data_IF_256170269765
#
_entry.id   IF_256170269765
#
_cell.length_a   1.000
_cell.length_b   1.000
_cell.length_c   1.000
_cell.angle_alpha   90.00
_cell.angle_beta   90.00
_cell.angle_gamma   90.00
#
_symmetry.space_group_name_H-M   'P 1'
#
loop_
_entity.id
_entity.type
_entity.pdbx_description
1 polymer ?
#
# COMPACT_ATOMS: atom_id res chain seq x y z
N UNK A 1 31.48 0.88 -21.96
CA UNK A 1 30.87 2.09 -21.32
C UNK A 1 31.60 1.93 -20.08
N UNK A 2 31.44 2.88 -19.19
CA UNK A 2 31.34 3.06 -17.59
C UNK A 2 29.95 2.35 -16.98
N UNK A 3 30.18 1.97 -15.80
CA UNK A 3 28.53 1.37 -14.95
C UNK A 3 28.28 2.39 -15.10
N UNK A 4 28.74 3.90 -14.58
CA UNK A 4 27.61 5.27 -14.75
C UNK A 4 27.03 5.37 -15.68
N UNK A 5 27.63 5.62 -16.95
CA UNK A 5 27.14 5.84 -18.15
C UNK A 5 25.90 4.86 -18.42
N UNK A 6 26.18 3.32 -18.29
CA UNK A 6 25.21 2.24 -18.71
C UNK A 6 24.03 2.43 -17.97
N UNK A 7 23.79 2.88 -16.25
CA UNK A 7 22.72 3.17 -15.58
C UNK A 7 21.97 4.52 -15.80
N UNK A 8 22.89 5.52 -16.34
CA UNK A 8 22.40 6.49 -16.97
C UNK A 8 21.25 6.67 -18.25
N UNK A 9 22.10 5.87 -19.13
CA UNK A 9 21.40 5.27 -20.39
C UNK A 9 20.11 4.26 -20.28
N UNK A 10 20.25 3.70 -19.13
CA UNK A 10 18.96 2.39 -18.81
C UNK A 10 18.22 3.62 -17.79
N UNK A 11 18.26 4.50 -17.31
CA UNK A 11 17.31 5.46 -16.61
C UNK A 11 17.08 6.29 -17.26
N UNK A 12 17.58 7.09 -18.14
CA UNK A 12 16.94 7.79 -18.81
C UNK A 12 16.00 7.15 -20.28
N UNK A 13 16.48 6.23 -20.47
CA UNK A 13 15.25 5.31 -21.16
C UNK A 13 14.04 4.84 -21.16
N UNK A 14 14.35 4.26 -19.35
CA UNK A 14 13.74 3.78 -18.39
C UNK A 14 12.50 5.16 -18.42
N UNK A 15 12.95 5.96 -18.33
CA UNK A 15 11.90 7.51 -17.90
C UNK A 15 11.13 8.07 -19.17
N UNK A 16 11.98 7.65 -20.47
CA UNK A 16 11.79 7.66 -21.49
C UNK A 16 10.37 7.00 -22.02
N UNK A 17 10.62 5.45 -21.97
CA UNK A 17 9.21 4.06 -22.14
C UNK A 17 8.41 4.83 -21.08
N UNK A 18 8.00 5.09 -20.14
CA UNK A 18 7.79 5.63 -18.91
C UNK A 18 6.43 6.72 -19.38
N UNK A 19 7.41 8.00 -19.81
CA UNK A 19 6.64 9.22 -20.06
C UNK A 19 5.92 8.83 -21.77
N UNK A 20 6.61 7.77 -22.30
CA UNK A 20 4.93 7.45 -23.85
C UNK A 20 4.09 6.70 -23.18
N UNK A 21 3.56 6.19 -21.85
CA UNK A 21 2.64 5.74 -21.18
C UNK A 21 3.19 4.29 -21.38
N UNK A 22 4.13 3.38 -21.39
CA UNK A 22 4.70 2.05 -21.49
C UNK A 22 4.36 1.52 -19.97
N UNK A 23 3.39 0.61 -19.89
CA UNK A 23 3.13 -0.35 -19.20
C UNK A 23 4.66 -0.99 -18.21
N UNK A 24 4.75 -0.65 -16.86
CA UNK A 24 6.32 -0.81 -16.17
C UNK A 24 6.66 -2.10 -16.58
N UNK A 25 6.11 -3.29 -16.55
CA UNK A 25 6.91 -4.26 -16.58
C UNK A 25 7.80 -4.11 -18.23
N UNK A 26 6.79 -4.15 -19.18
CA UNK A 26 7.77 -3.87 -20.66
C UNK A 26 8.68 -2.66 -20.29
N UNK A 27 8.49 -1.56 -19.60
CA UNK A 27 9.14 -0.80 -19.79
C UNK A 27 10.66 -1.11 -19.38
N UNK A 28 10.32 -1.65 -17.67
CA UNK A 28 11.75 -2.48 -17.23
C UNK A 28 12.30 -3.95 -18.72
N UNK A 29 11.32 -4.78 -18.51
CA UNK A 29 12.29 -5.78 -19.30
C UNK A 29 12.94 -5.02 -20.69
N UNK A 30 12.20 -4.53 -21.06
CA UNK A 30 12.61 -3.93 -22.52
C UNK A 30 14.03 -2.89 -22.80
N UNK A 31 14.10 -2.26 -21.30
CA UNK A 31 15.26 -1.45 -21.28
C UNK A 31 16.50 -2.68 -20.66
N UNK A 32 16.35 -3.39 -19.53
CA UNK A 32 17.01 -4.25 -19.10
C UNK A 32 17.67 -5.66 -20.09
N UNK A 33 16.85 -5.88 -21.21
CA UNK A 33 17.01 -6.79 -22.21
C UNK A 33 17.93 -5.61 -23.21
N UNK A 34 17.42 -4.67 -23.51
CA UNK A 34 18.47 -3.52 -24.40
C UNK A 34 19.74 -3.27 -23.99
N UNK A 35 20.04 -2.96 -22.53
CA UNK A 35 21.31 -2.99 -21.91
C UNK A 35 22.05 -4.12 -22.27
N UNK A 36 21.57 -5.26 -21.50
CA UNK A 36 22.08 -6.36 -21.54
C UNK A 36 22.37 -7.06 -22.96
N UNK A 37 21.94 -6.94 -23.49
CA UNK A 37 21.93 -7.17 -25.30
C UNK A 37 23.25 -6.29 -26.26
N UNK A 38 23.30 -4.97 -25.63
CA UNK A 38 24.30 -4.03 -26.01
C UNK A 38 25.67 -4.17 -25.66
N UNK A 39 25.88 -4.91 -24.61
CA UNK A 39 27.44 -5.21 -23.60
C UNK A 39 27.47 -6.91 -24.18
N UNK A 40 26.62 -7.92 -23.77
CA UNK A 40 26.59 -9.71 -23.88
C UNK A 40 26.65 -10.07 -25.00
N UNK A 41 25.46 -9.11 -25.85
CA UNK A 41 25.21 -9.56 -27.44
C UNK A 41 24.05 -11.04 -27.66
N UNK A 42 23.56 -11.53 -28.52
CA UNK A 42 22.70 -12.91 -28.39
C UNK A 42 22.42 -13.62 -27.73
N UNK A 43 23.64 -13.81 -27.20
CA UNK A 43 24.31 -15.44 -26.42
C UNK A 43 23.29 -14.98 -24.92
N UNK A 44 23.13 -13.90 -24.58
CA UNK A 44 22.79 -13.89 -23.18
C UNK A 44 21.21 -13.78 -22.99
N UNK A 45 20.14 -14.00 -24.66
CA UNK A 45 18.69 -14.22 -24.90
C UNK A 45 18.18 -15.12 -23.59
N UNK A 46 19.04 -16.55 -23.83
CA UNK A 46 19.31 -17.75 -23.05
C UNK A 46 18.77 -17.46 -21.95
N UNK A 47 19.43 -16.57 -20.59
CA UNK A 47 20.02 -16.38 -19.62
C UNK A 47 18.82 -15.48 -18.91
N UNK A 48 18.08 -14.77 -20.20
CA UNK A 48 16.88 -14.06 -19.96
C UNK A 48 15.65 -14.47 -19.34
N UNK A 49 15.64 -15.60 -20.05
CA UNK A 49 14.33 -16.63 -19.67
C UNK A 49 14.38 -17.10 -18.70
N UNK A 50 15.63 -17.81 -18.41
CA UNK A 50 15.73 -18.42 -16.74
C UNK A 50 15.59 -17.26 -16.27
N UNK A 51 16.02 -16.41 -16.40
CA UNK A 51 15.80 -15.36 -14.84
C UNK A 51 14.89 -14.96 -15.14
N UNK A 52 14.26 -14.77 -16.05
CA UNK A 52 12.64 -14.21 -15.83
C UNK A 52 11.75 -15.19 -14.78
N UNK A 53 11.76 -16.58 -15.38
CA UNK A 53 11.21 -17.73 -15.17
C UNK A 53 11.81 -17.55 -13.77
N UNK A 54 12.52 -17.95 -13.07
CA UNK A 54 13.51 -18.11 -12.03
C UNK A 54 12.46 -17.07 -10.41
N UNK A 55 12.38 -15.59 -11.08
CA UNK A 55 12.24 -14.65 -10.59
C UNK A 55 10.66 -15.06 -10.29
N UNK A 56 9.78 -15.93 -11.05
CA UNK A 56 8.25 -16.04 -10.54
C UNK A 56 8.42 -17.38 -10.15
N UNK A 57 9.41 -18.01 -9.89
CA UNK A 57 9.33 -19.83 -9.68
C UNK A 57 9.33 -19.71 -7.90
N UNK A 58 8.99 -18.99 -7.06
CA UNK A 58 8.41 -18.77 -5.72
C UNK A 58 7.30 -19.21 -5.29
N UNK A 59 7.45 -19.92 -3.87
CA UNK A 59 6.08 -20.36 -3.27
C UNK A 59 5.57 -18.94 -2.57
N UNK A 60 6.83 -18.25 -2.20
CA UNK A 60 6.63 -16.77 -1.68
C UNK A 60 5.72 -15.79 -2.25
N UNK A 61 6.09 -16.03 -3.54
CA UNK A 61 4.78 -15.12 -4.98
C UNK A 61 3.27 -15.67 -4.73
N UNK A 62 3.03 -16.91 -4.13
CA UNK A 62 1.68 -17.22 -3.77
C UNK A 62 0.86 -16.48 -3.10
N UNK A 63 1.57 -15.66 -2.01
CA UNK A 63 1.23 -14.98 -0.87
C UNK A 63 0.42 -13.66 -1.90
N UNK A 64 0.99 -13.20 -2.82
CA UNK A 64 0.21 -11.97 -3.60
C UNK A 64 -0.38 -12.14 -3.74
N UNK A 65 -0.76 -13.13 -5.20
CA UNK A 65 -2.74 -13.33 -5.60
C UNK A 65 -3.46 -13.93 -4.41
N UNK A 66 -2.79 -14.56 -3.64
CA UNK A 66 -4.11 -15.26 -2.52
C UNK A 66 -4.77 -13.89 -1.29
N UNK A 67 -3.52 -12.67 -1.25
CA UNK A 67 -4.47 -11.46 -0.05
C UNK A 67 -4.83 -10.71 -1.25
N UNK A 68 -4.26 -10.54 -2.20
CA UNK A 68 -5.05 -9.75 -3.19
C UNK A 68 -6.74 -10.39 -3.59
N UNK A 69 -6.82 -11.77 -3.61
CA UNK A 69 -8.15 -12.37 -3.91
C UNK A 69 -8.99 -12.42 -2.40
N UNK A 70 -8.22 -12.11 -1.28
CA UNK A 70 -8.82 -11.85 -0.14
C UNK A 70 -9.76 -10.36 0.06
N UNK A 71 -8.74 -9.02 -0.40
CA UNK A 71 -9.20 -8.07 -0.63
C UNK A 71 -10.27 -7.90 -1.53
N UNK A 72 -10.36 -8.63 -2.38
CA UNK A 72 -10.92 -8.97 -4.10
C UNK A 72 -12.14 -9.11 -3.27
N UNK A 73 -12.49 -9.91 -2.30
CA UNK A 73 -13.27 -11.14 -1.99
C UNK A 73 -14.60 -9.99 -0.96
N UNK A 74 -13.77 -9.18 0.22
CA UNK A 74 -13.98 -8.38 1.10
C UNK A 74 -14.82 -7.23 0.33
N UNK A 75 -14.05 -6.92 -1.39
CA UNK A 75 -14.43 -5.33 -2.27
C UNK A 75 -15.57 -5.46 -2.56
N UNK A 76 -15.59 -6.30 -3.41
CA UNK A 76 -16.78 -7.22 -4.11
C UNK A 76 -18.14 -7.67 -3.23
N UNK A 77 -17.91 -7.42 -1.86
CA UNK A 77 -19.02 -7.78 -0.66
C UNK A 77 -19.77 -6.36 0.11
N UNK A 78 -20.56 -6.39 0.36
CA UNK A 78 -21.50 -5.54 1.72
C UNK A 78 -20.58 -5.06 2.60
N UNK A 79 -19.25 -5.83 3.18
CA UNK A 79 -18.68 -5.34 3.89
C UNK A 79 -18.00 -4.35 4.19
N UNK A 80 -17.97 -3.60 3.48
CA UNK A 80 -16.97 -2.26 3.44
C UNK A 80 -18.31 -1.57 4.27
N UNK A 81 -20.31 -1.38 3.80
CA UNK A 81 -20.88 -0.62 4.19
C UNK A 81 -21.07 -0.91 5.76
N UNK A 82 -20.75 -2.43 5.85
CA UNK A 82 -21.21 -2.95 7.65
C UNK A 82 -20.23 -2.83 8.30
N UNK A 83 -18.98 -2.41 8.03
CA UNK A 83 -17.60 -1.80 9.11
C UNK A 83 -18.01 -0.71 9.47
N UNK A 84 -18.06 0.35 8.27
CA UNK A 84 -18.54 1.83 8.31
C UNK A 84 -19.64 1.96 9.03
N UNK A 85 -20.92 0.75 9.14
CA UNK A 85 -22.19 1.44 10.11
C UNK A 85 -21.84 1.17 11.53
N UNK A 86 -20.97 -0.17 11.31
CA UNK A 86 -20.68 -0.46 13.28
C UNK A 86 -19.79 0.57 13.79
N UNK A 87 -18.46 1.19 12.74
CA UNK A 87 -17.93 2.34 13.94
C UNK A 87 -18.42 3.52 13.62
N UNK A 88 -19.27 3.77 12.62
CA UNK A 88 -20.35 5.09 12.77
C UNK A 88 -21.24 5.09 14.05
N UNK A 89 -21.79 3.72 14.46
CA UNK A 89 -22.32 3.61 15.74
C UNK A 89 -21.70 3.60 17.23
N UNK A 90 -20.58 3.62 17.17
CA UNK A 90 -19.79 3.21 18.35
C UNK A 90 -18.65 4.70 18.51
N UNK A 91 -18.35 4.99 17.14
CA UNK A 91 -17.61 6.65 17.28
C UNK A 91 -18.57 8.07 17.06
N UNK A 92 -19.91 7.69 17.07
CA UNK A 92 -20.72 8.98 17.17
C UNK A 92 -20.07 10.22 18.38
N UNK A 93 -19.89 9.62 19.36
CA UNK A 93 -19.95 10.64 20.37
C UNK A 93 -18.75 11.75 19.97
N UNK A 94 -17.86 11.36 19.15
CA UNK A 94 -16.43 12.60 19.80
C UNK A 94 -17.06 13.59 17.99
N UNK A 95 -16.63 15.01 18.21
CA UNK A 95 -16.65 16.11 17.07
C UNK A 95 -15.87 15.44 15.73
N UNK A 96 -16.81 14.91 15.14
CA UNK A 96 -16.26 14.86 13.52
C UNK A 96 -16.26 12.53 13.78
N UNK A 97 -17.21 12.57 14.50
CA UNK A 97 -17.33 10.98 14.92
C UNK A 97 -17.53 10.00 13.30
N UNK A 98 -18.23 10.82 12.26
CA UNK A 98 -18.68 10.15 11.10
C UNK A 98 -17.31 9.72 10.58
N UNK A 99 -16.58 11.17 10.24
CA UNK A 99 -15.46 11.22 9.52
C UNK A 99 -14.26 10.24 10.43
N UNK A 100 -13.77 10.08 11.38
CA UNK A 100 -13.13 8.72 12.69
C UNK A 100 -13.36 7.78 12.15
N UNK A 101 -14.93 7.33 12.29
CA UNK A 101 -15.47 6.00 11.53
C UNK A 101 -15.02 5.72 10.51
N UNK A 102 -15.31 6.54 9.28
CA UNK A 102 -14.30 6.38 8.13
C UNK A 102 -13.30 6.29 7.64
N UNK A 103 -12.30 6.79 8.85
CA UNK A 103 -10.77 6.19 8.80
C UNK A 103 -10.25 5.58 9.58
N UNK A 104 -11.31 5.29 10.44
CA UNK A 104 -11.11 3.95 11.01
C UNK A 104 -11.86 2.13 10.27
N UNK A 105 -12.79 2.71 9.47
CA UNK A 105 -12.91 1.65 8.57
C UNK A 105 -12.36 1.40 7.58
N UNK A 106 -11.73 2.73 7.25
CA UNK A 106 -10.83 2.32 6.13
C UNK A 106 -9.53 1.65 6.69
N UNK A 107 -8.96 1.47 7.94
CA UNK A 107 -8.05 1.40 8.24
C UNK A 107 -8.08 -0.22 8.47
N UNK A 108 -9.42 -0.42 9.14
CA UNK A 108 -9.44 -2.06 9.11
C UNK A 108 -9.80 -3.12 7.67
N UNK A 109 -10.67 -1.69 7.23
CA UNK A 109 -10.89 -2.46 5.10
C UNK A 109 -9.23 -2.60 5.08
N UNK A 110 -8.39 -1.43 4.72
CA UNK A 110 -6.85 -1.72 4.52
C UNK A 110 -6.28 -2.65 5.10
N UNK A 111 -6.05 -3.46 5.88
CA UNK A 111 -5.24 -4.36 6.23
C UNK A 111 -6.30 -5.74 5.91
N UNK A 112 -7.44 -6.03 5.02
CA UNK A 112 -7.82 -6.84 4.84
C UNK A 112 -7.98 -6.85 3.41
N UNK A 113 -7.87 -5.59 2.58
CA UNK A 113 -7.35 -5.16 0.83
C UNK A 113 -6.05 -5.25 0.75
N UNK A 114 -4.87 -5.18 1.62
CA UNK A 114 -3.69 -4.66 1.17
C UNK A 114 -3.53 -3.81 -0.14
N UNK A 115 -4.86 -3.05 -0.36
CA UNK A 115 -4.71 -2.14 -1.54
C UNK A 115 -5.48 -0.88 -1.35
N UNK A 116 -4.72 0.56 -1.64
CA UNK A 116 -4.94 1.73 -1.28
C UNK A 116 -6.38 2.29 -2.59
N UNK A 117 -6.46 1.96 -3.51
CA UNK A 117 -7.29 2.08 -4.49
C UNK A 117 -8.58 1.83 -4.25
N UNK A 118 -8.46 -0.20 -3.91
CA UNK A 118 -9.75 -1.24 -3.39
C UNK A 118 -10.63 -0.37 -2.28
N UNK A 119 -9.33 0.13 -1.39
CA UNK A 119 -10.21 0.17 -0.19
C UNK A 119 -10.48 1.83 -0.55
N UNK A 120 -10.22 3.40 -1.11
CA UNK A 120 -10.72 4.04 -1.52
C UNK A 120 -12.56 4.04 -1.90
N UNK A 121 -12.15 2.36 -3.42
CA UNK A 121 -13.50 2.34 -4.07
C UNK A 121 -14.37 1.45 -3.08
N UNK A 122 -14.28 0.76 -2.28
CA UNK A 122 -14.81 0.08 -1.46
C UNK A 122 -15.81 0.79 -0.36
N UNK A 123 -14.96 1.73 0.80
CA UNK A 123 -15.24 2.61 1.95
C UNK A 123 -15.80 3.99 1.11
N UNK A 124 -15.61 4.56 0.11
CA UNK A 124 -15.70 6.17 -0.61
C UNK A 124 -17.36 5.52 -1.07
N UNK A 125 -17.42 4.67 -1.63
CA UNK A 125 -18.67 4.81 -2.41
C UNK A 125 -19.89 4.45 -1.48
N UNK A 126 -19.85 4.37 -0.04
CA UNK A 126 -20.78 4.60 1.15
C UNK A 126 -20.54 5.71 2.01
N UNK A 127 -18.98 5.94 1.79
CA UNK A 127 -18.46 7.28 2.85
C UNK A 127 -18.90 8.28 2.58
N UNK A 128 -18.56 8.95 1.48
CA UNK A 128 -18.74 10.01 0.60
C UNK A 128 -20.14 10.43 0.93
N UNK A 129 -21.28 9.68 0.30
CA UNK A 129 -22.57 10.26 -0.10
C UNK A 129 -23.41 10.15 1.51
N UNK A 130 -22.83 9.39 2.36
CA UNK A 130 -23.28 9.52 3.74
C UNK A 130 -23.01 10.92 4.40
N UNK A 131 -21.81 10.67 4.17
CA UNK A 131 -21.12 11.87 5.16
C UNK A 131 -21.63 13.52 4.51
N UNK A 132 -22.14 13.56 3.03
CA UNK A 132 -22.61 14.59 2.35
C UNK A 132 -24.19 15.10 2.86
N UNK A 133 -24.99 13.68 3.20
CA UNK A 133 -26.04 13.87 3.29
C UNK A 133 -26.28 14.23 5.04
N UNK A 134 -25.29 13.95 5.56
CA UNK A 134 -25.36 14.53 6.86
C UNK A 134 -24.27 15.80 7.32
N UNK A 135 -24.43 16.66 6.12
CA UNK A 135 -24.38 17.95 5.99
C UNK A 135 -22.14 17.86 5.79
N UNK A 136 -21.33 17.05 6.22
CA UNK A 136 -19.84 16.96 6.15
C UNK A 136 -19.56 17.73 4.66
N UNK A 137 -18.90 18.91 4.28
CA UNK A 137 -18.28 19.75 3.42
C UNK A 137 -17.39 18.60 2.37
N UNK A 138 -17.76 18.55 1.10
CA UNK A 138 -17.02 17.67 0.31
C UNK A 138 -15.98 17.54 0.05
N UNK A 139 -14.75 18.22 0.83
CA UNK A 139 -13.37 18.38 1.06
C UNK A 139 -12.60 17.63 1.80
N UNK A 140 -13.73 17.54 3.27
CA UNK A 140 -12.98 16.64 4.24
C UNK A 140 -13.83 15.14 4.38
N UNK A 141 -14.89 15.01 3.17
CA UNK A 141 -15.90 13.44 3.27
C UNK A 141 -14.18 13.28 2.03
N UNK A 142 -14.27 13.77 0.89
CA UNK A 142 -12.92 12.97 0.02
C UNK A 142 -11.72 13.10 0.19
N UNK A 143 -11.40 14.37 1.04
CA UNK A 143 -9.85 13.79 1.43
C UNK A 143 -9.76 12.90 2.56
N UNK A 144 -10.59 12.37 3.34
CA UNK A 144 -10.45 11.29 4.59
C UNK A 144 -10.55 10.50 4.28
N UNK A 145 -10.99 9.99 3.35
CA UNK A 145 -11.29 8.89 2.32
C UNK A 145 -9.74 9.03 1.73
N UNK A 146 -9.69 9.75 1.13
CA UNK A 146 -7.92 9.58 0.04
C UNK A 146 -7.16 8.94 1.01
N UNK A 147 -6.94 10.03 1.95
CA UNK A 147 -6.24 9.45 3.10
C UNK A 147 -6.37 8.23 3.90
N UNK A 148 -7.37 7.87 4.61
CA UNK A 148 -7.60 6.52 4.87
C UNK A 148 -7.32 5.72 4.26
N UNK A 149 -7.44 5.32 2.68
CA UNK A 149 -7.57 4.97 2.05
C UNK A 149 -5.77 4.12 1.82
N UNK A 150 -5.12 5.01 1.90
CA UNK A 150 -3.76 4.82 1.79
C UNK A 150 -3.08 4.14 2.42
N UNK A 151 -3.39 3.75 3.85
CA UNK A 151 -3.16 3.10 5.40
C UNK A 151 -3.41 1.58 4.97
N UNK A 152 -4.32 1.06 3.38
CA UNK A 152 -4.09 -0.06 2.88
C UNK A 152 -2.51 -0.45 2.35
N UNK A 153 -2.02 0.15 2.59
CA UNK A 153 -0.28 -0.49 1.87
C UNK A 153 0.46 -0.33 3.27
N UNK A 154 0.33 0.17 4.32
CA UNK A 154 1.55 0.12 5.15
C UNK A 154 0.85 -0.46 6.48
N UNK A 155 -0.54 -0.57 6.88
CA UNK A 155 -0.87 -1.59 7.80
C UNK A 155 -1.16 -3.36 7.32
N UNK A 156 -0.65 -4.22 8.15
CA UNK A 156 -0.26 -5.42 7.07
C UNK A 156 -2.06 -6.45 7.69
N UNK A 157 -2.33 -6.96 6.97
CA UNK A 157 -1.18 -7.89 5.53
C UNK A 157 -1.16 -6.50 4.40
N UNK A 158 0.01 -6.58 3.60
CA UNK A 158 -0.22 -5.43 2.36
C UNK A 158 0.87 -5.71 1.67
N UNK A 159 0.19 -5.58 0.77
CA UNK A 159 0.97 -6.91 -1.10
C UNK A 159 2.24 -5.43 -0.79
N UNK A 160 2.39 -4.21 -0.55
CA UNK A 160 3.50 -3.65 -0.77
C UNK A 160 4.78 -4.25 -0.39
N UNK A 161 4.19 -4.33 1.13
CA UNK A 161 5.11 -4.93 1.72
C UNK A 161 5.86 -6.39 1.89
N UNK A 162 5.06 -7.46 1.44
CA UNK A 162 5.44 -8.62 0.41
C UNK A 162 6.25 -8.40 -0.86
N UNK A 163 5.39 -7.41 -1.43
CA UNK A 163 6.57 -7.11 -2.83
C UNK A 163 8.45 -6.56 -2.37
N UNK A 164 8.39 -5.38 -1.33
CA UNK A 164 9.49 -4.62 -1.47
C UNK A 164 9.92 -6.14 -0.14
N UNK A 165 9.96 -7.16 0.53
CA UNK A 165 10.08 -8.33 1.12
C UNK A 165 11.03 -9.52 0.25
N UNK A 166 10.39 -9.29 -1.18
CA UNK A 166 10.63 -10.54 -1.92
C UNK A 166 11.78 -9.54 -3.11
N UNK A 167 11.70 -8.18 -3.15
CA UNK A 167 12.58 -7.73 -3.79
C UNK A 167 13.63 -7.31 -3.61
N UNK A 168 13.59 -7.58 -1.96
CA UNK A 168 14.60 -6.42 -1.08
C UNK A 168 15.45 -8.09 -0.01
N UNK A 169 14.72 -9.24 -0.74
CA UNK A 169 14.68 -11.24 0.19
C UNK A 169 14.96 -10.92 1.17
N UNK A 170 13.83 -9.62 2.35
CA UNK A 170 13.69 -9.60 3.87
C UNK A 170 12.59 -10.02 4.08
N UNK A 171 12.96 -10.60 5.57
CA UNK A 171 11.98 -11.20 6.07
C UNK A 171 10.24 -10.50 6.13
N UNK A 172 9.22 -11.04 5.16
CA UNK A 172 7.71 -10.66 4.80
C UNK A 172 7.01 -10.45 6.29
N UNK A 173 7.50 -11.54 7.22
CA UNK A 173 7.02 -11.30 8.60
C UNK A 173 7.26 -10.07 9.47
N UNK A 174 8.09 -9.95 9.20
CA UNK A 174 9.20 -8.72 10.33
C UNK A 174 8.62 -7.40 9.30
N UNK A 175 8.53 -6.99 8.51
CA UNK A 175 8.06 -6.33 7.34
C UNK A 175 6.52 -6.08 8.04
N UNK A 176 5.50 -6.62 8.40
CA UNK A 176 4.27 -6.93 8.82
C UNK A 176 4.54 -5.88 9.94
N UNK A 177 4.91 -6.59 10.88
CA UNK A 177 5.25 -5.95 12.44
C UNK A 177 5.75 -4.44 12.28
N UNK A 178 6.70 -4.46 11.39
CA UNK A 178 7.71 -2.84 11.13
C UNK A 178 6.18 -2.02 10.80
N UNK A 179 5.59 -2.66 10.11
CA UNK A 179 3.82 -1.26 9.63
C UNK A 179 3.41 -1.10 10.49
N UNK A 180 3.33 -1.98 11.15
CA UNK A 180 1.95 -1.77 12.68
C UNK A 180 1.78 -0.67 13.29
N UNK A 181 2.89 -0.65 14.07
CA UNK A 181 2.73 0.73 15.05
C UNK A 181 2.86 2.52 14.16
N UNK A 182 3.34 1.82 12.84
CA UNK A 182 3.85 3.67 12.18
C UNK A 182 2.20 3.48 11.43
N UNK A 183 1.49 2.30 11.14
CA UNK A 183 0.10 2.40 10.30
C UNK A 183 -0.78 3.32 11.64
N UNK A 184 -0.55 2.67 12.75
CA UNK A 184 -1.39 3.13 14.21
C UNK A 184 -1.01 4.55 14.21
N UNK A 185 0.13 4.76 13.93
CA UNK A 185 0.66 6.30 14.54
C UNK A 185 0.28 7.14 13.50
N UNK A 186 0.15 6.97 11.86
CA UNK A 186 -0.37 7.93 10.48
C UNK A 186 -1.90 7.96 10.99
N UNK A 187 -2.87 6.58 11.46
CA UNK A 187 -4.24 6.52 11.72
C UNK A 187 -4.48 7.81 12.99
N UNK A 188 -3.57 7.85 13.89
CA UNK A 188 -3.81 9.10 15.05
C UNK A 188 -3.69 10.16 14.37
N UNK A 189 -2.78 10.54 13.62
CA UNK A 189 -2.14 11.72 13.00
C UNK A 189 -3.26 11.89 12.05
N UNK A 190 -3.99 11.44 11.51
CA UNK A 190 -5.48 11.53 10.48
C UNK A 190 -6.61 11.54 11.27
N UNK A 191 -6.81 11.29 12.64
CA UNK A 191 -7.67 11.12 13.59
C UNK A 191 -7.60 12.61 14.24
N UNK A 192 -6.60 13.12 14.29
CA UNK A 192 -6.06 14.32 14.88
C UNK A 192 -6.36 15.50 14.28
N UNK A 193 -5.93 15.44 13.04
CA UNK A 193 -6.07 16.68 11.73
C UNK A 193 -7.55 16.70 11.37
N UNK A 194 -8.22 15.59 11.63
CA UNK A 194 -9.74 15.81 11.47
C UNK A 194 -10.29 16.06 12.30
N UNK A 195 -10.19 16.02 13.82
CA UNK A 195 -10.61 16.75 15.29
C UNK A 195 -10.71 18.06 14.46
N UNK A 196 -9.42 18.68 14.24
CA UNK A 196 -9.40 19.79 13.94
C UNK A 196 -9.88 20.66 13.18
N UNK A 197 -10.10 19.88 11.94
CA UNK A 197 -11.07 20.15 10.88
C UNK A 197 -11.95 20.27 10.60
N UNK A 198 -12.75 19.59 11.36
CA UNK A 198 -14.10 19.23 12.09
C UNK A 198 -14.38 20.96 12.65
N UNK A 199 -13.96 20.82 13.76
CA UNK A 199 -13.73 22.09 14.72
C UNK A 199 -13.63 23.21 14.03
N UNK A 200 -13.08 23.77 13.31
CA UNK A 200 -12.67 24.56 12.66
C UNK A 200 -14.04 25.50 11.67
N UNK A 201 -14.34 24.28 10.85
CA UNK A 201 -15.55 24.39 10.27
C UNK A 201 -16.92 24.14 10.81
N UNK A 202 -16.60 24.76 12.64
CA UNK A 202 -17.87 24.43 13.08
C UNK A 202 -18.88 23.24 13.21
N UNK A 203 -18.06 22.41 12.69
CA UNK A 203 -18.64 20.66 12.64
C UNK A 203 -18.38 19.80 13.85
N UNK A 204 -19.44 20.47 14.87
CA UNK A 204 -19.10 20.22 15.92
C UNK A 204 -20.38 19.12 16.82
N UNK A 205 -20.65 18.68 17.89
CA UNK A 205 -21.01 17.05 18.22
C UNK A 205 -22.45 17.64 18.05
N UNK A 206 -23.30 18.32 17.80
CA UNK A 206 -24.55 18.93 18.50
C UNK A 206 -26.02 18.91 17.20
N UNK A 207 -25.54 18.58 16.14
CA UNK A 207 -26.72 18.38 15.18
C UNK A 207 -26.65 17.69 14.07
N UNK A 208 -25.89 16.52 14.06
CA UNK A 208 -25.33 15.45 13.13
C UNK A 208 -25.48 14.06 13.92
N UNK A 209 -25.76 14.02 14.87
CA UNK A 209 -25.17 13.02 16.11
C UNK A 209 -26.49 12.17 16.15
N UNK A 210 -26.40 11.17 15.20
CA UNK A 210 -27.77 10.21 15.72
C UNK A 210 -27.29 9.31 17.23
N UNK A 211 -28.19 9.53 17.96
CA UNK A 211 -28.01 8.58 19.25
C UNK A 211 -28.43 7.04 19.39
N UNK A 212 -27.31 6.32 19.28
CA UNK A 212 -27.41 4.59 19.20
C UNK A 212 -27.51 4.25 20.63
N UNK A 213 -28.20 3.48 21.50
CA UNK A 213 -28.77 3.19 22.41
C UNK A 213 -27.49 1.80 22.44
N UNK A 214 -26.88 1.74 23.51
CA UNK A 214 -25.97 0.72 23.47
C UNK A 214 -26.12 -0.89 23.16
N UNK A 215 -27.85 -1.09 23.05
CA UNK A 215 -28.03 -2.47 22.31
C UNK A 215 -27.74 -2.29 20.95
N UNK A 216 -28.28 -1.62 20.29
CA UNK A 216 -28.09 -1.07 18.67
C UNK A 216 -26.19 -0.64 17.97
N UNK A 217 -25.54 -0.60 19.35
CA UNK A 217 -24.10 -0.76 19.00
C UNK A 217 -23.38 -1.64 19.21
N UNK A 218 -24.01 -3.03 20.20
CA UNK A 218 -23.53 -4.36 20.09
C UNK A 218 -23.97 -5.10 19.06
N UNK A 219 -25.52 -4.99 18.61
CA UNK A 219 -25.90 -5.26 17.29
C UNK A 219 -25.42 -5.08 16.12
N UNK A 220 -24.59 -4.10 15.92
CA UNK A 220 -23.75 -4.16 14.89
C UNK A 220 -22.05 -4.87 14.52
N UNK A 221 -21.40 -5.20 15.78
CA UNK A 221 -20.45 -5.85 16.14
C UNK A 221 -20.50 -7.15 14.98
N UNK A 222 -21.58 -8.18 15.50
CA UNK A 222 -21.10 -9.56 15.01
C UNK A 222 -20.85 -9.27 13.36
N UNK A 223 -21.28 -8.19 12.46
CA UNK A 223 -21.12 -8.44 11.07
C UNK A 223 -19.25 -7.87 10.83
N UNK A 224 -18.82 -7.40 11.93
CA UNK A 224 -17.34 -7.07 11.83
C UNK A 224 -16.56 -7.44 12.20
N UNK A 225 -17.09 -8.40 13.41
CA UNK A 225 -15.98 -9.64 14.18
C UNK A 225 -15.40 -10.28 13.46
N UNK A 226 -16.16 -11.29 12.53
CA UNK A 226 -15.68 -12.18 11.37
C UNK A 226 -14.22 -11.74 10.36
N UNK A 227 -14.54 -10.33 10.25
CA UNK A 227 -13.04 -9.70 9.62
C UNK A 227 -12.28 -9.55 10.44
N UNK A 228 -12.32 -8.41 11.45
CA UNK A 228 -11.08 -8.78 12.73
C UNK A 228 -10.98 -9.80 12.75
N UNK A 229 -11.67 -11.27 12.99
CA UNK A 229 -10.82 -12.62 13.37
C UNK A 229 -9.80 -12.82 12.23
N UNK A 230 -10.29 -12.73 10.99
CA UNK A 230 -9.20 -13.02 9.60
C UNK A 230 -8.53 -12.21 10.17
N UNK A 231 -8.26 -10.79 10.59
CA UNK A 231 -6.58 -10.35 10.57
C UNK A 231 -5.75 -10.79 11.41
N UNK A 232 -6.74 -11.32 12.98
CA UNK A 232 -5.83 -11.80 14.08
C UNK A 232 -5.32 -13.04 13.65
N UNK A 233 -6.33 -13.56 13.25
CA UNK A 233 -5.81 -15.12 12.75
C UNK A 233 -4.37 -15.20 11.77
N UNK A 234 -4.96 -14.61 11.00
CA UNK A 234 -3.62 -14.52 9.57
C UNK A 234 -2.46 -13.76 10.34
N UNK A 235 -2.58 -12.59 11.28
CA UNK A 235 -1.25 -12.27 12.10
C UNK A 235 -1.09 -13.11 13.36
N UNK A 236 -1.85 -13.96 13.48
CA UNK A 236 -1.59 -15.23 14.78
C UNK A 236 -0.52 -16.30 14.02
N UNK A 237 -1.15 -16.69 12.93
CA UNK A 237 -0.07 -17.50 12.20
C UNK A 237 1.32 -17.53 11.75
N UNK A 238 1.17 -15.80 11.20
CA UNK A 238 2.40 -15.50 10.70
C UNK A 238 3.24 -15.84 11.79
N UNK A 239 3.14 -14.76 13.40
CA UNK A 239 3.71 -14.52 14.23
C UNK A 239 3.90 -15.40 15.33
N UNK A 240 3.16 -16.56 15.65
CA UNK A 240 3.50 -18.29 16.45
C UNK A 240 3.95 -18.91 15.40
N UNK A 241 4.66 -18.58 14.27
CA UNK A 241 5.62 -19.17 13.27
C UNK A 241 4.73 -20.78 12.86
N UNK A 242 3.62 -20.80 12.87
CA UNK A 242 2.47 -22.11 12.64
C UNK A 242 2.48 -21.94 11.42
N UNK A 243 2.62 -20.59 10.60
CA UNK A 243 2.82 -20.85 8.81
C UNK A 243 3.52 -19.81 8.20
N UNK A 244 3.74 -20.22 6.77
CA UNK A 244 4.17 -19.49 6.29
C UNK A 244 3.28 -18.06 5.82
N UNK A 245 3.77 -17.42 5.18
CA UNK A 245 2.82 -15.89 4.46
C UNK A 245 2.29 -16.63 3.74
N UNK A 246 2.80 -17.32 2.85
CA UNK A 246 2.09 -17.94 1.19
C UNK A 246 1.01 -18.83 2.22
N UNK A 247 1.51 -19.84 3.02
CA UNK A 247 0.32 -20.45 3.84
C UNK A 247 -1.38 -20.13 4.59
N UNK A 248 -0.68 -18.63 5.43
CA UNK A 248 -1.53 -17.99 5.54
C UNK A 248 -2.61 -16.58 4.62
N UNK A 249 -1.90 -16.32 3.80
CA UNK A 249 -2.46 -15.95 2.37
C UNK A 249 -3.37 -16.74 2.17
N UNK A 250 -3.42 -18.18 1.20
CA UNK A 250 -4.14 -18.97 0.75
C UNK A 250 -5.38 -19.49 1.63
N UNK A 251 -4.96 -19.91 2.95
CA UNK A 251 -6.37 -20.24 3.99
C UNK A 251 -6.71 -19.18 4.39
N UNK A 252 -6.29 -17.78 4.47
CA UNK A 252 -7.13 -16.54 4.80
C UNK A 252 -8.15 -16.32 3.67
N UNK A 253 -7.46 -16.55 2.24
CA UNK A 253 -8.66 -15.94 1.18
C UNK A 253 -9.43 -16.79 1.45
N UNK A 254 -9.10 -18.29 1.27
CA UNK A 254 -10.43 -19.02 1.35
C UNK A 254 -11.56 -18.88 2.00
N UNK A 255 -10.65 -18.80 3.71
CA UNK A 255 -11.69 -18.41 4.81
C UNK A 255 -12.54 -17.44 4.37
N UNK A 256 -12.43 -16.18 3.66
CA UNK A 256 -12.73 -14.77 3.13
C UNK A 256 -13.82 -15.26 2.11
N UNK A 257 -13.35 -15.73 1.37
CA UNK A 257 -14.46 -16.50 0.54
C UNK A 257 -15.97 -16.94 0.90
N UNK A 258 -15.49 -18.03 1.83
CA UNK A 258 -16.48 -18.64 2.71
C UNK A 258 -17.25 -18.08 3.08
N UNK A 259 -16.82 -17.11 4.16
CA UNK A 259 -17.07 -16.08 5.12
C UNK A 259 -18.18 -14.86 4.34
N UNK A 260 -18.04 -14.33 3.19
CA UNK A 260 -18.35 -13.87 2.25
C UNK A 260 -19.46 -14.26 1.77
N UNK A 261 -19.37 -15.66 1.52
CA UNK A 261 -20.42 -16.78 0.49
C UNK A 261 -21.41 -16.76 1.74
N UNK A 262 -21.11 -17.11 2.91
CA UNK A 262 -22.19 -17.57 4.11
C UNK A 262 -22.93 -16.29 4.75
N UNK A 263 -21.99 -14.90 5.02
CA UNK A 263 -23.03 -13.83 5.35
C UNK A 263 -23.81 -13.15 4.75
N UNK A 264 -23.02 -13.06 3.54
CA UNK A 264 -23.99 -12.02 2.62
C UNK A 264 -24.60 -13.23 1.39
N UNK A 265 -24.46 -14.23 1.68
CA UNK A 265 -25.37 -15.30 0.95
C UNK A 265 -24.87 -15.69 -0.39
N UNK A 266 -24.26 -16.50 -0.95
CA UNK A 266 -24.21 -16.96 -2.68
C UNK A 266 -25.94 -16.84 -3.10
N UNK A 267 -27.18 -17.61 -2.49
CA UNK A 267 -28.39 -17.34 -2.52
C UNK A 267 -29.27 -16.18 -2.52
N UNK A 268 -28.20 -15.00 -1.54
CA UNK A 268 -29.18 -13.28 -1.40
C UNK A 268 -29.54 -13.00 -2.97
N UNK A 269 -30.97 -12.70 -2.76
CA UNK A 269 -31.39 -11.69 -4.12
C UNK A 269 -30.29 -10.63 -4.36
N UNK A 270 -29.51 -10.36 -3.45
CA UNK A 270 -28.47 -9.26 -3.53
C UNK A 270 -27.07 -9.82 -4.48
N UNK A 271 -26.47 -10.65 -4.05
CA UNK A 271 -25.27 -11.59 -4.55
C UNK A 271 -25.19 -12.51 -5.18
N UNK A 272 -25.19 -12.19 -6.51
CA UNK A 272 -25.21 -12.69 -7.77
C UNK A 272 -23.94 -13.66 -8.22
N UNK A 273 -23.96 -14.86 -8.48
CA UNK A 273 -22.76 -15.91 -8.82
C UNK A 273 -21.94 -15.07 -10.49
N UNK A 274 -22.59 -13.97 -10.64
CA UNK A 274 -21.61 -13.03 -11.45
C UNK A 274 -20.66 -12.24 -10.62
N UNK A 275 -21.13 -12.03 -9.34
CA UNK A 275 -20.09 -11.71 -8.46
C UNK A 275 -18.37 -12.21 -8.46
N UNK A 276 -19.00 -13.35 -8.21
CA UNK A 276 -17.44 -14.48 -8.39
C UNK A 276 -16.45 -13.98 -9.28
N UNK A 277 -16.71 -13.85 -10.89
CA UNK A 277 -16.73 -13.81 -11.62
C UNK A 277 -15.80 -11.98 -11.79
N UNK A 278 -16.64 -11.11 -11.31
CA UNK A 278 -15.87 -10.19 -10.95
C UNK A 278 -14.66 -10.00 -9.76
N UNK A 279 -14.64 -11.20 -8.64
CA UNK A 279 -14.03 -11.15 -8.15
C UNK A 279 -12.92 -11.56 -8.59
N UNK A 280 -12.61 -12.85 -8.84
CA UNK A 280 -11.72 -13.82 -9.94
C UNK A 280 -10.72 -12.72 -10.88
N UNK A 281 -11.47 -12.08 -11.83
CA UNK A 281 -11.12 -11.26 -12.44
C UNK A 281 -9.91 -10.59 -12.24
N UNK A 282 -10.89 -9.36 -11.44
CA UNK A 282 -10.20 -8.40 -10.69
C UNK A 282 -8.77 -8.86 -9.59
N UNK A 283 -8.84 -9.95 -9.23
CA UNK A 283 -7.79 -10.48 -8.40
C UNK A 283 -6.68 -11.10 -10.20
N UNK A 284 -7.16 -11.38 -11.13
CA UNK A 284 -6.47 -12.24 -11.93
C UNK A 284 -5.58 -10.78 -12.18
N UNK A 285 -6.36 -9.68 -12.82
CA UNK A 285 -6.02 -8.77 -13.11
C UNK A 285 -4.30 -8.27 -12.46
N UNK A 286 -5.14 -8.25 -11.20
CA UNK A 286 -4.10 -7.47 -10.29
C UNK A 286 -2.53 -8.28 -10.48
N UNK A 287 -3.15 -9.36 -9.98
CA UNK A 287 -1.73 -10.70 -9.87
C UNK A 287 -1.04 -11.03 -11.24
N UNK A 288 -1.90 -10.74 -12.20
CA UNK A 288 -0.86 -10.63 -14.00
C UNK A 288 0.02 -9.89 -13.87
N UNK A 289 -0.60 -8.08 -13.54
CA UNK A 289 0.37 -7.08 -13.45
C UNK A 289 1.20 -6.82 -12.54
N UNK A 290 1.31 -7.65 -11.23
CA UNK A 290 2.18 -7.27 -10.28
C UNK A 290 3.58 -8.66 -10.61
N UNK A 291 3.03 -9.79 -11.20
CA UNK A 291 3.61 -10.52 -11.93
C UNK A 291 5.10 -10.94 -12.60
N UNK A 292 4.24 -9.96 -13.62
CA UNK A 292 4.82 -9.58 -14.63
C UNK A 292 5.57 -8.25 -14.38
N UNK A 293 5.64 -7.34 -13.53
CA UNK A 293 6.30 -6.63 -13.09
C UNK A 293 7.45 -7.48 -12.39
N UNK A 294 7.32 -8.18 -11.18
CA UNK A 294 8.35 -8.78 -10.89
C UNK A 294 9.28 -9.43 -11.62
N UNK A 295 8.79 -10.27 -12.63
CA UNK A 295 9.85 -11.19 -13.90
C UNK A 295 10.45 -10.20 -14.17
N UNK A 296 9.74 -8.81 -14.78
CA UNK A 296 10.74 -7.72 -15.60
C UNK A 296 11.91 -7.01 -14.46
N UNK A 297 11.37 -6.86 -13.51
CA UNK A 297 12.10 -5.92 -12.20
C UNK A 297 13.17 -7.30 -12.06
N UNK A 298 12.97 -8.39 -12.00
CA UNK A 298 14.34 -9.41 -11.66
C UNK A 298 15.39 -9.00 -12.87
N UNK A 299 14.65 -9.27 -14.12
CA UNK A 299 16.04 -8.67 -15.43
C UNK A 299 16.86 -7.58 -15.50
N UNK A 300 15.95 -6.32 -14.81
CA UNK A 300 16.39 -5.11 -14.13
C UNK A 300 17.40 -5.30 -13.31
N UNK A 301 17.55 -5.52 -11.74
CA UNK A 301 17.88 -5.80 -11.19
C UNK A 301 19.13 -6.52 -11.82
N UNK A 302 19.39 -7.96 -12.14
CA UNK A 302 20.17 -8.43 -12.24
C UNK A 302 20.93 -7.85 -13.85
N UNK A 303 20.04 -6.77 -14.92
CA UNK A 303 21.28 -6.35 -15.34
C UNK A 303 21.79 -5.12 -14.91
N UNK A 304 21.81 -4.70 -13.87
CA UNK A 304 22.10 -3.59 -12.77
C UNK A 304 23.12 -3.82 -11.97
N UNK A 305 23.28 -5.53 -11.67
CA UNK A 305 24.31 -6.06 -10.99
C UNK A 305 25.30 -6.85 -11.95
N UNK A 306 25.18 -7.45 -12.90
CA UNK A 306 25.86 -7.80 -14.03
C UNK A 306 27.04 -6.62 -14.63
N UNK A 307 26.40 -5.33 -14.74
CA UNK A 307 26.96 -4.09 -15.20
C UNK A 307 27.58 -3.29 -14.25
N UNK A 308 27.76 -3.99 -13.49
CA UNK A 308 28.33 -2.99 -11.95
C UNK A 308 28.16 -1.87 -11.71
N UNK A 309 26.84 -2.06 -11.81
CA UNK A 309 26.18 -0.56 -11.72
C UNK A 309 25.78 0.01 -10.40
N UNK A 310 25.24 -0.78 -9.82
CA UNK A 310 24.42 -0.65 -8.00
C UNK A 310 26.26 -0.69 -7.32
N UNK A 311 26.82 -1.01 -7.61
CA UNK A 311 28.45 -1.18 -6.49
C UNK A 311 29.44 0.24 -6.71
N UNK A 312 28.99 1.08 -7.95
CA UNK A 312 29.94 1.78 -8.67
C UNK A 312 28.83 3.07 -7.97
N UNK A 313 27.56 3.08 -8.17
CA UNK A 313 26.89 4.08 -7.27
C UNK A 313 27.27 3.94 -6.07
N UNK A 314 27.18 3.05 -5.20
CA UNK A 314 27.71 2.96 -3.70
C UNK A 314 28.87 3.48 -3.42
N UNK A 315 30.12 2.84 -4.22
CA UNK A 315 31.27 3.37 -4.23
C UNK A 315 31.02 5.14 -4.28
N UNK A 316 30.60 5.81 -5.15
CA UNK A 316 30.44 6.72 -5.31
C UNK A 316 29.60 7.87 -4.65
N UNK A 317 28.83 7.33 -3.39
CA UNK A 317 28.17 7.95 -2.39
C UNK A 317 28.93 8.33 -1.14
N UNK A 318 29.69 6.74 -1.39
CA UNK A 318 30.69 6.51 -0.18
C UNK A 318 31.77 7.86 -0.35
N UNK A 319 32.80 8.08 -0.88
CA UNK A 319 33.25 8.87 -1.69
C UNK A 319 32.77 10.35 -1.69
N UNK A 320 31.74 10.49 -1.81
CA UNK A 320 31.10 12.04 -1.29
C UNK A 320 31.23 12.45 0.10
N UNK A 321 31.39 11.99 1.15
CA UNK A 321 31.25 11.95 2.29
C UNK A 321 29.91 12.38 2.92
N UNK A 322 28.98 12.29 1.82
CA UNK A 322 27.49 13.04 2.54
C UNK A 322 26.65 12.67 3.99
N UNK A 323 26.56 13.41 4.51
CA UNK A 323 25.69 13.43 5.48
C UNK A 323 24.45 12.20 4.98
N UNK A 324 24.28 11.09 6.03
CA UNK A 324 23.37 10.18 5.45
C UNK A 324 22.16 10.28 5.77
N UNK A 325 21.53 11.82 6.27
CA UNK A 325 19.92 12.50 6.66
C UNK A 325 20.11 12.95 5.72
N UNK A 326 20.97 13.84 4.84
CA UNK A 326 21.16 14.74 3.52
C UNK A 326 20.90 13.26 2.03
N UNK A 327 21.09 12.55 2.70
CA UNK A 327 21.25 11.22 1.29
C UNK A 327 19.60 10.86 1.75
N UNK A 328 19.68 10.46 2.88
CA UNK A 328 17.98 10.07 2.84
C UNK A 328 16.55 11.39 2.66
N UNK A 329 17.06 12.71 2.25
CA UNK A 329 16.42 13.79 1.72
C UNK A 329 16.29 13.65 0.51
N UNK A 330 16.87 13.38 0.16
CA UNK A 330 17.17 13.10 -1.71
C UNK A 330 16.74 11.72 -2.13
N UNK A 331 16.54 10.44 -1.32
CA UNK A 331 16.02 9.39 -1.59
C UNK A 331 14.73 9.63 -1.42
N UNK A 332 14.10 10.29 -0.39
CA UNK A 332 12.54 10.95 0.20
C UNK A 332 12.11 11.38 -0.97
N UNK A 333 12.68 12.78 -1.64
CA UNK A 333 12.35 13.51 -2.70
C UNK A 333 12.04 12.68 -3.92
N UNK A 334 12.97 11.48 -4.57
CA UNK A 334 13.47 11.24 -5.25
C UNK A 334 11.82 9.92 -5.42
N UNK A 335 11.79 9.09 -4.20
CA UNK A 335 10.60 8.34 -4.15
C UNK A 335 9.05 8.94 -3.99
N UNK A 336 9.47 10.21 -3.44
CA UNK A 336 7.91 11.04 -3.47
C UNK A 336 7.75 11.41 -5.25
N UNK A 337 8.68 11.67 -5.53
CA UNK A 337 8.63 12.23 -7.41
C UNK A 337 8.39 10.91 -8.26
N UNK A 338 8.76 9.76 -7.68
CA UNK A 338 8.52 8.59 -8.91
C UNK A 338 6.88 7.59 -8.17
N UNK A 339 6.74 8.30 -6.92
CA UNK A 339 5.10 7.72 -6.33
C UNK A 339 4.01 8.90 -7.01
N UNK A 340 4.29 9.66 -7.65
CA UNK A 340 3.57 10.79 -8.25
C UNK A 340 3.16 10.47 -9.56
N UNK A 341 3.88 9.19 -10.13
CA UNK A 341 3.63 8.97 -10.99
C UNK A 341 3.55 7.31 -11.67
N UNK A 342 4.05 6.72 -10.75
CA UNK A 342 4.31 5.02 -10.88
C UNK A 342 3.43 4.61 -9.73
N UNK A 343 2.67 3.64 -10.36
CA UNK A 343 2.12 2.95 -8.43
C UNK A 343 2.81 1.87 -7.68
N UNK A 344 3.01 2.30 -6.54
CA UNK A 344 3.42 1.86 -6.24
C UNK A 344 4.46 0.20 -5.94
N UNK A 345 3.93 -0.58 -6.29
CA UNK A 345 4.51 -1.69 -6.53
C UNK A 345 5.55 -1.91 -7.78
N UNK A 346 5.45 -0.90 -8.73
CA UNK A 346 6.02 -0.62 -9.76
C UNK A 346 7.68 0.22 -9.14
N UNK A 347 7.30 0.88 -8.58
CA UNK A 347 8.44 2.26 -7.98
C UNK A 347 9.01 1.08 -6.54
N UNK A 348 8.34 0.29 -5.84
CA UNK A 348 9.35 -0.67 -5.46
C UNK A 348 10.36 -1.63 -5.78
N UNK A 349 9.87 -2.44 -7.24
CA UNK A 349 10.09 -3.43 -7.22
C UNK A 349 11.77 -2.63 -8.17
N UNK A 350 11.36 -1.28 -8.94
CA UNK A 350 12.24 -0.47 -9.65
C UNK A 350 13.48 -0.21 -8.90
N UNK A 351 13.17 0.55 -7.75
CA UNK A 351 14.11 1.09 -6.95
C UNK A 351 14.67 0.58 -5.26
N UNK A 352 13.68 -0.46 -5.09
CA UNK A 352 14.56 -1.27 -3.73
C UNK A 352 15.95 -1.96 -4.10
N UNK A 353 15.86 -2.91 -5.08
CA UNK A 353 17.53 -3.36 -5.17
C UNK A 353 18.65 -2.35 -5.21
N UNK A 354 18.26 -1.15 -5.70
CA UNK A 354 18.97 0.07 -5.64
C UNK A 354 19.76 0.75 -4.47
N UNK A 355 18.29 0.92 -4.05
CA UNK A 355 18.28 1.71 -2.92
C UNK A 355 18.95 0.85 -1.69
N UNK A 356 18.28 -0.32 -1.71
CA UNK A 356 18.88 -1.01 -0.40
C UNK A 356 20.29 -1.17 0.00
N UNK A 357 20.91 -1.53 -0.71
CA UNK A 357 22.53 -1.26 -0.41
C UNK A 357 22.87 0.03 -0.28
N UNK A 358 22.63 1.18 -1.09
CA UNK A 358 23.12 2.26 -0.30
C UNK A 358 21.80 2.28 0.97
N UNK A 359 21.13 1.95 1.49
CA UNK A 359 20.75 2.50 2.94
C UNK A 359 21.11 1.91 3.48
N UNK A 360 21.53 0.46 4.11
CA UNK A 360 22.57 -0.03 4.40
C UNK A 360 23.95 0.49 4.44
N UNK A 361 24.74 0.66 3.32
CA UNK A 361 25.82 1.19 3.63
C UNK A 361 25.52 2.21 4.07
N UNK A 362 24.54 3.33 4.15
CA UNK A 362 24.73 4.51 5.11
C UNK A 362 23.90 4.01 6.70
N UNK A 363 23.64 3.15 7.23
CA UNK A 363 23.86 2.41 8.46
C UNK A 363 22.13 2.76 8.40
N UNK A 364 21.22 2.69 7.73
CA UNK A 364 19.56 2.31 8.04
C UNK A 364 19.44 1.30 7.91
N UNK A 365 18.26 0.89 8.97
CA UNK A 365 17.90 -0.45 9.15
C UNK A 365 16.76 -0.80 7.67
N UNK A 366 16.61 -1.75 7.02
CA UNK A 366 16.20 -2.32 6.17
C UNK A 366 14.66 -2.10 6.00
N UNK A 367 13.86 -2.59 7.23
CA UNK A 367 12.60 -2.16 8.11
C UNK A 367 12.07 -1.22 7.88
N UNK A 368 13.26 -0.44 8.94
CA UNK A 368 12.60 0.48 8.90
C UNK A 368 12.34 2.11 7.29
N UNK A 369 13.31 1.59 6.53
CA UNK A 369 13.42 1.89 5.50
C UNK A 369 12.15 1.70 4.43
N UNK A 370 11.94 -0.24 4.10
CA UNK A 370 10.80 -0.31 3.91
C UNK A 370 9.09 0.83 4.67
N UNK A 371 9.19 1.13 5.63
CA UNK A 371 7.69 1.72 6.24
C UNK A 371 8.12 3.02 5.95
N UNK A 372 9.08 3.66 5.52
CA UNK A 372 9.41 5.19 4.97
C UNK A 372 8.94 5.25 3.38
N UNK A 373 9.36 4.23 3.02
CA UNK A 373 9.20 3.63 1.47
C UNK A 373 7.97 3.61 1.26
N UNK A 374 7.16 3.19 2.10
CA UNK A 374 6.12 2.77 1.35
C UNK A 374 5.07 3.97 2.18
N UNK A 375 5.40 4.63 3.23
CA UNK A 375 4.66 6.18 3.65
C UNK A 375 4.91 6.96 2.31
N UNK A 376 6.07 7.29 1.27
CA UNK A 376 5.86 7.71 -0.13
C UNK A 376 5.22 7.63 -1.04
N UNK A 377 4.93 6.54 -1.02
CA UNK A 377 4.13 5.83 -2.02
C UNK A 377 2.56 6.09 -1.52
N UNK A 378 2.34 6.18 -0.20
CA UNK A 378 1.01 6.53 0.23
C UNK A 378 1.00 8.24 -0.27
N UNK A 379 2.03 9.38 -0.09
CA UNK A 379 1.68 10.34 -0.10
C UNK A 379 1.39 10.19 -1.91
N UNK A 380 2.01 9.53 -2.65
CA UNK A 380 2.10 9.40 -4.23
C UNK A 380 0.55 9.20 -4.31
N UNK A 381 0.23 8.36 -3.75
CA UNK A 381 -1.48 7.80 -4.16
C UNK A 381 -2.51 9.02 -4.16
N UNK A 382 -2.24 9.95 -3.28
CA UNK A 382 -3.07 10.96 -3.16
C UNK A 382 -2.62 12.29 -3.45
N UNK A 383 -1.45 12.55 -3.92
CA UNK A 383 -0.52 13.64 -4.37
C UNK A 383 -0.89 13.50 -5.82
N UNK A 384 -1.07 15.32 -6.93
CA UNK A 384 -0.74 14.95 -8.30
C UNK A 384 0.47 15.08 -9.02
N UNK A 385 0.30 14.36 -10.43
CA UNK A 385 0.06 14.54 -10.95
C UNK A 385 -0.92 13.06 -11.64
N UNK A 386 -0.89 11.87 -11.10
CA UNK A 386 -1.41 10.43 -11.12
C UNK A 386 -2.37 10.32 -10.42
N UNK A 387 -2.29 11.01 -8.79
CA UNK A 387 -2.75 10.94 -7.74
C UNK A 387 -3.98 9.68 -7.34
N UNK A 388 -3.79 8.34 -7.88
CA UNK A 388 -4.76 7.19 -8.53
C UNK A 388 -6.01 7.45 -7.10
N UNK A 389 -5.76 7.51 -6.20
CA UNK A 389 -7.13 7.81 -5.15
C UNK A 389 -7.93 8.38 -5.34
N UNK A 390 -7.28 10.37 -5.70
CA UNK A 390 -7.90 11.18 -6.31
C UNK A 390 -9.16 10.81 -7.44
N UNK A 391 -8.33 9.93 -8.11
CA UNK A 391 -9.42 9.63 -9.64
C UNK A 391 -10.33 8.49 -9.05
N UNK A 392 -10.07 7.77 -8.13
CA UNK A 392 -11.16 6.56 -7.82
C UNK A 392 -11.88 7.58 -7.15
N UNK A 393 -11.88 8.21 -6.25
CA UNK A 393 -12.80 9.42 -5.63
C UNK A 393 -13.55 9.81 -6.57
N UNK A 394 -12.99 10.97 -7.68
CA UNK A 394 -14.11 11.73 -8.27
C UNK A 394 -14.86 10.49 -9.21
N UNK A 395 -14.11 9.00 -9.32
CA UNK A 395 -15.17 8.55 -10.15
C UNK A 395 -16.52 7.94 -9.40
N UNK A 396 -16.21 7.56 -8.07
CA UNK A 396 -17.40 8.08 -7.05
C UNK A 396 -18.22 8.76 -7.03
N UNK A 397 -17.83 9.95 -6.92
CA UNK A 397 -18.50 11.00 -6.57
C UNK A 397 -18.13 12.32 -7.54
N UNK A 398 -18.77 12.27 -8.66
CA UNK A 398 -18.05 12.87 -10.26
C UNK A 398 -18.43 14.53 -9.77
N UNK A 399 -19.68 14.90 -8.86
CA UNK A 399 -19.70 16.31 -8.71
C UNK A 399 -18.44 17.14 -7.67
N UNK A 400 -18.10 16.31 -7.22
CA UNK A 400 -16.77 17.13 -6.40
C UNK A 400 -15.41 16.71 -7.62
N UNK A 401 -14.79 17.73 -7.48
CA UNK A 401 -13.97 18.01 -8.74
C UNK A 401 -12.51 17.58 -7.52
N UNK A 402 -11.71 17.26 -8.65
CA UNK A 402 -10.75 16.80 -8.42
C UNK A 402 -10.05 18.31 -7.37
N UNK A 403 -9.93 19.29 -7.69
CA UNK A 403 -9.45 20.81 -7.12
C UNK A 403 -9.83 19.91 -5.50
N UNK A 404 -11.13 20.06 -5.18
CA UNK A 404 -11.64 19.56 -4.37
C UNK A 404 -11.09 18.70 -3.34
N UNK A 405 -10.95 17.66 -3.82
CA UNK A 405 -10.67 16.12 -3.11
C UNK A 405 -9.28 16.65 -3.21
N UNK A 406 -8.52 17.02 -3.61
CA UNK A 406 -6.87 17.06 -3.57
C UNK A 406 -6.60 18.67 -2.61
N UNK A 407 -7.55 19.65 -2.38
CA UNK A 407 -7.36 20.63 -0.98
C UNK A 407 -7.96 20.10 0.05
N UNK A 408 -8.95 18.74 0.20
CA UNK A 408 -8.90 17.72 1.00
C UNK A 408 -8.06 16.63 1.39
N UNK A 409 -7.27 16.27 0.63
CA UNK A 409 -5.92 15.29 0.87
C UNK A 409 -4.82 16.13 1.38
N UNK A 410 -4.63 17.25 0.59
CA UNK A 410 -3.58 17.92 1.11
C UNK A 410 -2.59 17.75 2.47
N UNK A 411 -3.97 18.45 3.77
CA UNK A 411 -3.39 18.49 5.05
C UNK A 411 -2.78 17.01 5.58
N UNK A 412 -3.33 16.16 4.43
CA UNK A 412 -3.11 13.92 5.36
C UNK A 412 -1.66 13.80 4.99
N UNK A 413 -1.24 14.60 3.58
CA UNK A 413 -0.38 14.83 3.03
C UNK A 413 0.65 15.14 4.02
N UNK A 414 0.18 16.33 4.25
CA UNK A 414 1.70 17.08 5.66
C UNK A 414 1.77 15.80 7.01
N UNK A 415 0.23 15.59 7.40
CA UNK A 415 0.58 14.19 8.21
C UNK A 415 1.19 13.25 8.09
N UNK A 416 1.69 12.80 6.74
CA UNK A 416 2.35 11.53 6.46
C UNK A 416 3.70 12.15 6.10
N UNK A 417 4.59 13.29 5.90
CA UNK A 417 5.19 14.32 6.36
C UNK A 417 5.79 14.33 7.06
N UNK A 418 4.91 14.60 8.35
CA UNK A 418 5.11 14.42 9.74
C UNK A 418 5.17 12.94 10.47
N UNK A 419 4.51 12.03 9.81
CA UNK A 419 5.17 10.78 9.94
C UNK A 419 6.56 10.87 9.93
N UNK A 420 7.12 10.66 8.14
CA UNK A 420 8.32 10.35 8.27
C UNK A 420 9.33 11.17 8.98
N UNK A 421 9.18 12.25 9.13
CA UNK A 421 9.72 13.09 10.13
C UNK A 421 9.93 12.55 11.66
N UNK A 422 9.19 12.12 12.29
CA UNK A 422 8.78 11.06 13.90
C UNK A 422 9.38 9.84 13.47
N UNK A 423 9.78 9.43 12.03
CA UNK A 423 10.08 8.35 12.21
C UNK A 423 11.58 8.59 11.86
N UNK A 424 11.82 9.31 11.42
CA UNK A 424 13.48 9.91 11.52
C UNK A 424 14.21 10.29 12.88
N UNK A 425 13.38 10.72 13.68
CA UNK A 425 13.79 11.05 15.04
C UNK A 425 13.27 9.52 15.84
N UNK A 426 12.40 9.27 15.59
CA UNK A 426 12.21 7.79 16.58
C UNK A 426 12.21 6.39 15.73
N UNK A 427 12.96 6.14 14.88
CA UNK A 427 13.29 4.60 14.17
C UNK A 427 12.20 3.69 15.21
N UNK A 428 12.72 3.38 16.30
CA UNK A 428 11.81 2.21 17.16
C UNK A 428 10.46 2.47 17.26
N UNK A 429 9.99 3.36 16.62
CA UNK A 429 8.25 3.10 16.10
C UNK A 429 8.08 2.08 14.96
N UNK A 430 8.75 1.61 14.14
CA UNK A 430 8.84 0.51 13.25
C UNK A 430 9.98 -0.47 14.08
N UNK A 431 10.94 -0.34 14.35
CA UNK A 431 11.82 -1.50 14.93
C UNK A 431 11.12 -2.18 16.26
N UNK A 432 10.24 -1.60 17.50
CA UNK A 432 10.67 -2.03 18.69
C UNK A 432 9.58 -3.20 18.30
N UNK A 433 8.68 -3.61 17.76
CA UNK A 433 8.09 -4.44 17.92
C UNK A 433 8.36 -5.53 17.26
N UNK A 434 8.95 -5.14 16.10
CA UNK A 434 9.42 -6.34 15.26
C UNK A 434 10.61 -7.00 15.98
N UNK A 435 11.52 -6.26 16.90
CA UNK A 435 12.72 -6.58 17.63
C UNK A 435 12.43 -7.43 19.01
N UNK A 436 10.80 -6.84 19.52
CA UNK A 436 10.38 -7.52 20.88
C UNK A 436 9.73 -9.30 20.48
N UNK A 437 9.23 -9.39 19.06
CA UNK A 437 8.43 -11.08 19.17
C UNK A 437 9.85 -11.61 18.04
N UNK A 438 10.48 -11.18 17.77
CA UNK A 438 11.51 -11.82 16.71
C UNK A 438 12.64 -11.58 16.95
N UNK A 439 13.18 -11.13 17.30
CA UNK A 439 14.60 -10.59 18.09
C UNK A 439 15.23 -9.68 17.30
N UNK A 440 16.26 -8.93 17.87
CA UNK A 440 16.92 -8.29 16.73
C UNK A 440 17.19 -8.47 15.72
N UNK A 441 17.70 -7.32 14.33
CA UNK A 441 18.04 -8.06 13.29
C UNK A 441 19.87 -8.17 13.55
N UNK A 442 20.58 -9.36 12.93
CA UNK A 442 21.75 -9.93 13.15
C UNK A 442 22.73 -9.34 12.34
#
# INVERSE_FOLDING_TARGET
>A
MSPMIAGLSMLVALLGLLAIGTPIAFALGLVSMGALFSVYGAFFLETLGEQFFGALSSFSLVSIPMFILMGAAVASSPAGKDLYEALDRWLNRVPGGLVLSNLGACSIFAALSGSSPATCAAIGKMGIPEMRQRGYPAEIAAGSIAAGGTLGILIPPSVTMIVYGIATETSIGRLFLAGLLPGFMLTVYFMIWTIIACKRQGLGLSELTQSFSMRERFEALPRVLPFLAIIVAVLFVLYGGVATPSEAAGVGALFCLVLVAVIYGIFSKTWKFSQMRVIFRDTLKESVMIMLIIGASELFAFALSSLFITQSIAQYIAELDINRWALMGVINVFLLFAGFFLPPVGVILMTAPILLPIIIGAGFDPYWFAVILTINMEIGLITPPVGLNLYVINGIAPDITLGQILRGSLPYVICMILGIITLSFFPQIALFLPDLIMGPEL
#
